data_IF_653218700474
#
_entry.id   IF_653218700474
#
_cell.length_a   1.000
_cell.length_b   1.000
_cell.length_c   1.000
_cell.angle_alpha   90.00
_cell.angle_beta   90.00
_cell.angle_gamma   90.00
#
_symmetry.space_group_name_H-M   'P 1'
#
loop_
_entity.id
_entity.type
_entity.pdbx_description
1 polymer ?
#
# COMPACT_ATOMS: atom_id res chain seq x y z
N UNK A 1 -97.98 26.84 6.93
CA UNK A 1 -96.71 27.25 5.74
C UNK A 1 -95.59 26.44 6.88
N UNK A 2 -94.86 25.91 6.12
CA UNK A 2 -93.79 25.05 6.05
C UNK A 2 -92.75 25.20 6.91
N UNK A 3 -92.17 24.78 6.91
CA UNK A 3 -90.67 23.93 7.17
C UNK A 3 -90.23 22.34 8.05
N UNK A 4 -89.87 22.11 6.45
CA UNK A 4 -88.76 21.04 6.70
C UNK A 4 -87.29 21.08 7.79
N UNK A 5 -87.38 19.88 8.41
CA UNK A 5 -86.27 19.71 8.58
C UNK A 5 -86.46 18.12 8.37
N UNK A 6 -85.52 17.57 7.57
CA UNK A 6 -85.20 16.43 6.83
C UNK A 6 -83.60 16.57 6.77
N UNK A 7 -83.34 15.49 8.21
CA UNK A 7 -82.17 15.73 8.64
C UNK A 7 -81.87 14.04 9.05
N UNK A 8 -81.91 13.26 8.11
CA UNK A 8 -81.36 11.73 8.70
C UNK A 8 -80.08 11.54 9.33
N UNK A 9 -79.77 11.43 10.51
CA UNK A 9 -79.09 11.29 11.48
C UNK A 9 -77.78 9.83 10.35
N UNK A 10 -77.13 10.08 9.52
CA UNK A 10 -75.86 8.99 9.54
C UNK A 10 -75.21 8.88 10.48
N UNK A 11 -75.48 7.38 11.18
CA UNK A 11 -74.52 6.50 11.68
C UNK A 11 -72.83 6.41 11.82
N UNK A 12 -72.39 7.32 12.54
CA UNK A 12 -71.09 7.19 12.35
C UNK A 12 -70.92 5.98 12.79
N UNK A 13 -70.77 4.78 12.71
CA UNK A 13 -69.79 3.48 12.61
C UNK A 13 -68.52 4.59 13.25
N UNK A 14 -68.14 4.62 14.48
CA UNK A 14 -66.75 4.56 14.65
C UNK A 14 -65.95 3.46 14.31
N UNK A 15 -66.13 3.64 13.22
CA UNK A 15 -64.41 2.94 12.94
C UNK A 15 -63.59 3.56 13.89
N UNK A 16 -63.51 3.01 14.68
CA UNK A 16 -62.21 3.39 15.76
C UNK A 16 -61.13 2.78 14.94
N UNK A 17 -60.15 3.98 14.29
CA UNK A 17 -59.20 4.31 13.95
C UNK A 17 -58.30 4.05 15.01
N UNK A 18 -58.00 3.01 15.11
CA UNK A 18 -57.00 2.28 16.21
C UNK A 18 -55.27 3.00 15.57
N UNK A 19 -54.95 4.28 16.68
CA UNK A 19 -53.94 4.85 15.86
C UNK A 19 -52.34 3.71 16.03
N UNK A 20 -52.64 2.84 14.84
CA UNK A 20 -51.27 1.83 14.51
C UNK A 20 -50.25 2.76 14.14
N UNK A 21 -49.98 3.89 14.14
CA UNK A 21 -49.19 5.37 13.41
C UNK A 21 -47.84 4.82 14.48
N UNK A 22 -48.05 4.25 15.73
CA UNK A 22 -46.84 4.71 16.99
C UNK A 22 -46.10 3.45 17.39
N UNK A 23 -46.91 2.46 16.94
CA UNK A 23 -46.01 1.39 17.55
C UNK A 23 -45.25 0.31 16.86
N UNK A 24 -44.80 0.49 15.85
CA UNK A 24 -44.07 0.15 14.91
C UNK A 24 -42.42 0.70 15.07
N UNK A 25 -42.20 1.88 15.56
CA UNK A 25 -41.11 2.93 15.44
C UNK A 25 -40.55 2.65 17.14
N UNK A 26 -41.27 2.01 18.02
CA UNK A 26 -41.22 1.50 19.41
C UNK A 26 -40.61 0.65 19.87
N UNK A 27 -40.86 -0.55 18.28
CA UNK A 27 -40.64 -2.05 18.59
C UNK A 27 -38.92 -2.57 18.49
N UNK A 28 -38.88 -3.16 19.69
CA UNK A 28 -37.21 -3.26 19.80
C UNK A 28 -36.82 -4.03 18.50
N UNK A 29 -37.17 -4.83 17.50
CA UNK A 29 -36.74 -5.28 16.45
C UNK A 29 -36.15 -4.16 15.20
N UNK A 30 -37.13 -2.72 15.26
CA UNK A 30 -36.69 -2.10 13.93
C UNK A 30 -35.81 -1.09 14.77
N UNK A 31 -35.25 -1.15 15.61
CA UNK A 31 -34.34 -0.08 16.61
C UNK A 31 -32.86 -1.06 16.37
N UNK A 32 -33.39 -2.40 16.72
CA UNK A 32 -32.28 -3.53 16.43
C UNK A 32 -31.75 -3.89 14.95
N UNK A 33 -32.83 -3.68 13.92
CA UNK A 33 -32.23 -3.73 12.48
C UNK A 33 -32.01 -2.34 11.81
N UNK A 34 -31.68 -1.39 12.38
CA UNK A 34 -30.96 -0.45 12.34
C UNK A 34 -29.53 0.06 13.13
N UNK A 35 -29.52 -0.83 14.21
CA UNK A 35 -28.48 -0.56 15.01
C UNK A 35 -27.45 -1.86 14.41
N UNK A 36 -28.00 -2.81 14.15
CA UNK A 36 -27.30 -3.84 13.49
C UNK A 36 -26.31 -3.16 12.24
N UNK A 37 -26.36 -2.91 11.46
CA UNK A 37 -25.99 -1.94 10.03
C UNK A 37 -24.56 -0.81 10.98
N UNK A 38 -25.44 -0.09 11.81
CA UNK A 38 -24.32 0.80 12.17
C UNK A 38 -23.31 0.47 13.38
N UNK A 39 -24.02 -0.76 13.93
CA UNK A 39 -22.75 -1.45 14.97
C UNK A 39 -21.72 -1.83 13.52
N UNK A 40 -22.36 -2.74 12.78
CA UNK A 40 -21.13 -3.44 11.47
C UNK A 40 -20.46 -2.37 10.98
N UNK A 41 -20.89 -1.31 10.60
CA UNK A 41 -20.17 0.11 10.25
C UNK A 41 -18.81 0.67 11.12
N UNK A 42 -19.48 0.81 12.45
CA UNK A 42 -18.48 1.29 13.39
C UNK A 42 -17.38 0.38 14.00
N UNK A 43 -17.89 -1.21 14.34
CA UNK A 43 -16.66 -2.24 13.94
C UNK A 43 -15.61 -2.36 12.92
N UNK A 44 -16.05 -1.98 12.20
CA UNK A 44 -15.52 -2.03 10.20
C UNK A 44 -14.43 -0.87 10.98
N UNK A 45 -14.71 0.11 10.75
CA UNK A 45 -14.10 1.22 11.10
C UNK A 45 -13.42 1.20 12.10
N UNK A 46 -13.37 0.74 13.00
CA UNK A 46 -12.66 0.71 14.29
C UNK A 46 -11.54 -0.31 13.85
N UNK A 47 -11.97 -1.43 13.14
CA UNK A 47 -11.13 -2.42 13.06
C UNK A 47 -9.89 -2.16 11.53
N UNK A 48 -10.43 -1.51 10.83
CA UNK A 48 -9.72 -0.83 9.80
C UNK A 48 -8.35 0.28 10.51
N UNK A 49 -8.81 1.02 11.66
CA UNK A 49 -8.31 1.97 12.42
C UNK A 49 -7.32 1.37 12.91
N UNK A 50 -7.24 0.28 13.57
CA UNK A 50 -6.51 -0.50 14.22
C UNK A 50 -5.37 -0.87 13.62
N UNK A 51 -5.75 -1.89 12.09
CA UNK A 51 -5.18 -2.37 11.66
C UNK A 51 -4.27 -1.38 10.41
N UNK A 52 -4.73 0.02 10.47
CA UNK A 52 -4.07 0.93 9.66
C UNK A 52 -2.49 1.11 10.90
N UNK A 53 -2.95 1.82 11.64
CA UNK A 53 -2.06 2.18 12.93
C UNK A 53 -0.47 1.18 12.93
N UNK A 54 -1.09 -0.33 13.00
CA UNK A 54 -0.08 -1.30 12.92
C UNK A 54 0.85 -1.32 12.10
N UNK A 55 0.03 -1.51 10.72
CA UNK A 55 0.90 -1.12 9.35
C UNK A 55 1.69 -0.13 9.40
N UNK A 56 1.17 1.29 9.80
CA UNK A 56 2.31 2.19 9.46
C UNK A 56 3.68 2.35 10.74
N UNK A 57 3.06 2.12 11.87
CA UNK A 57 4.61 1.09 12.48
C UNK A 57 5.46 0.38 12.17
N UNK A 58 4.87 -0.12 11.51
CA UNK A 58 5.74 -1.58 11.12
C UNK A 58 6.49 -0.63 9.49
N UNK A 59 5.49 -0.27 9.07
CA UNK A 59 5.87 0.74 7.69
C UNK A 59 7.05 1.55 8.05
N UNK A 60 6.63 2.27 8.63
CA UNK A 60 8.02 3.59 9.48
C UNK A 60 9.37 2.62 9.59
N UNK A 61 9.19 1.90 10.48
CA UNK A 61 10.30 0.77 11.00
C UNK A 61 11.20 0.44 9.75
N UNK A 62 10.44 0.18 9.07
CA UNK A 62 10.71 -0.42 7.42
C UNK A 62 11.63 0.42 6.90
N UNK A 63 10.77 1.57 6.61
CA UNK A 63 11.11 2.66 5.53
C UNK A 63 12.43 3.09 6.33
N UNK A 64 12.74 3.77 7.38
CA UNK A 64 13.74 4.33 8.12
C UNK A 64 15.26 3.20 8.12
N UNK A 65 14.84 1.68 8.25
CA UNK A 65 16.01 0.94 7.71
C UNK A 65 15.97 0.15 6.86
N UNK A 66 15.39 0.60 5.74
CA UNK A 66 15.76 0.34 4.42
C UNK A 66 17.11 0.81 3.76
N UNK A 67 17.44 2.13 3.93
CA UNK A 67 19.17 2.82 3.50
C UNK A 67 19.81 1.79 4.24
N UNK A 68 20.36 1.46 5.84
CA UNK A 68 21.00 0.74 6.32
C UNK A 68 21.35 -0.34 6.17
N UNK A 69 19.82 -0.99 5.64
CA UNK A 69 19.84 -2.40 5.12
C UNK A 69 20.37 -3.47 3.88
N UNK A 70 19.91 -1.55 2.89
CA UNK A 70 20.38 -2.08 1.62
C UNK A 70 22.32 -1.75 1.81
N UNK A 71 22.64 -0.55 2.71
CA UNK A 71 24.23 -0.76 3.03
C UNK A 71 24.60 -2.02 3.21
N UNK A 72 23.84 -2.87 4.20
CA UNK A 72 24.82 -4.04 4.39
C UNK A 72 24.34 -5.31 3.38
N UNK A 73 23.72 -5.47 2.87
CA UNK A 73 23.44 -5.93 1.75
C UNK A 73 24.57 -5.92 0.38
N UNK A 74 24.96 -4.49 -0.26
CA UNK A 74 25.82 -4.39 -0.48
C UNK A 74 27.20 -4.77 -0.43
N UNK A 75 27.37 -3.99 1.14
CA UNK A 75 28.43 -5.01 1.91
C UNK A 75 28.46 -6.74 1.62
N UNK A 76 27.74 -7.62 1.81
CA UNK A 76 28.15 -9.02 1.06
C UNK A 76 28.07 -8.96 0.03
N UNK A 77 27.59 -8.08 -1.51
CA UNK A 77 27.68 -7.93 -2.27
C UNK A 77 29.40 -7.98 -2.68
N UNK A 78 29.59 -7.04 -1.91
CA UNK A 78 31.35 -6.75 -1.52
C UNK A 78 32.33 -8.12 -1.62
N UNK A 79 31.68 -8.69 -0.58
CA UNK A 79 32.34 -10.08 0.07
C UNK A 79 32.47 -11.00 -0.61
N UNK A 80 31.01 -11.32 -1.75
CA UNK A 80 31.14 -12.27 -2.98
C UNK A 80 31.77 -12.03 -3.95
N UNK A 81 31.78 -10.26 -4.48
CA UNK A 81 32.89 -9.79 -5.20
C UNK A 81 34.50 -10.52 -4.99
N UNK A 82 34.87 -10.05 -3.86
CA UNK A 82 36.19 -10.58 -3.26
C UNK A 82 36.54 -11.97 -3.33
N UNK A 83 35.27 -13.18 -3.39
CA UNK A 83 35.12 -14.57 -3.59
C UNK A 83 35.06 -15.32 -5.17
N UNK A 84 34.90 -14.09 -6.22
CA UNK A 84 34.88 -14.13 -7.48
C UNK A 84 32.98 -15.01 -7.62
N UNK A 85 32.47 -15.05 -6.58
CA UNK A 85 30.90 -14.95 -6.82
C UNK A 85 30.54 -14.47 -7.51
N UNK A 86 30.23 -14.26 -8.81
CA UNK A 86 29.73 -12.91 -9.71
C UNK A 86 28.18 -13.17 -9.57
N UNK A 87 28.01 -14.22 -9.46
CA UNK A 87 26.05 -14.64 -9.72
C UNK A 87 25.73 -13.95 -8.13
N UNK A 88 26.14 -14.28 -7.03
CA UNK A 88 26.05 -13.80 -5.79
C UNK A 88 25.79 -12.43 -5.72
N UNK A 89 26.97 -12.03 -6.75
CA UNK A 89 27.15 -10.18 -6.40
C UNK A 89 26.16 -9.76 -7.05
N UNK A 90 25.26 -9.84 -8.07
CA UNK A 90 24.14 -9.73 -8.98
C UNK A 90 22.88 -9.77 -8.11
N UNK A 91 22.81 -11.35 -7.47
CA UNK A 91 21.81 -11.49 -6.51
C UNK A 91 21.67 -10.54 -5.44
N UNK A 92 22.84 -10.42 -4.74
CA UNK A 92 22.60 -8.98 -3.64
C UNK A 92 22.67 -8.18 -4.33
N UNK A 93 23.03 -7.47 -5.50
CA UNK A 93 22.50 -5.97 -5.82
C UNK A 93 21.14 -5.94 -5.91
N UNK A 94 20.66 -7.17 -6.71
CA UNK A 94 19.37 -6.53 -7.45
C UNK A 94 18.18 -6.51 -5.85
N UNK A 95 18.58 -7.60 -4.81
CA UNK A 95 17.61 -8.25 -3.63
C UNK A 95 18.10 -6.21 -3.10
N UNK A 96 19.24 -6.09 -2.51
CA UNK A 96 19.74 -4.82 -2.21
C UNK A 96 17.93 -3.06 -3.17
N UNK A 97 18.43 -3.19 -4.24
CA UNK A 97 17.23 -2.60 -5.05
C UNK A 97 15.76 -2.28 -4.66
N UNK A 98 15.57 -3.71 -4.84
CA UNK A 98 14.05 -4.27 -4.60
C UNK A 98 13.85 -4.04 -3.51
N UNK A 99 14.32 -4.62 -2.19
CA UNK A 99 14.41 -4.43 -0.50
C UNK A 99 13.96 -2.87 -0.25
N UNK A 100 15.37 -2.11 -0.64
CA UNK A 100 15.06 -0.91 -0.11
C UNK A 100 13.76 0.49 -1.56
N UNK A 101 13.57 0.30 -2.43
CA UNK A 101 12.34 0.66 -3.26
C UNK A 101 11.39 0.23 -2.78
N UNK A 102 11.34 -0.94 -2.78
CA UNK A 102 10.09 -1.94 -1.76
C UNK A 102 9.64 -0.98 -0.67
N UNK A 103 10.88 -0.84 0.32
CA UNK A 103 10.89 -0.36 1.82
C UNK A 103 10.27 1.06 1.74
N UNK A 104 10.99 1.30 0.63
CA UNK A 104 10.93 3.20 0.78
C UNK A 104 9.36 3.78 0.23
N UNK A 105 8.57 2.91 -0.54
CA UNK A 105 7.51 3.07 -1.33
C UNK A 105 6.24 2.59 -0.40
N UNK A 106 6.68 1.89 0.67
CA UNK A 106 5.48 1.10 1.37
C UNK A 106 5.01 -0.06 0.68
N UNK A 107 5.75 -0.94 -0.09
CA UNK A 107 5.14 -2.31 -1.25
C UNK A 107 6.15 -3.35 -0.83
N UNK A 108 5.17 -3.88 -0.83
CA UNK A 108 5.78 -5.48 -0.71
C UNK A 108 6.77 -5.72 -1.90
N UNK A 109 7.94 -6.33 -1.56
CA UNK A 109 8.89 -6.45 -2.46
C UNK A 109 8.66 -7.85 -3.51
N UNK A 110 7.92 -8.83 -3.07
CA UNK A 110 7.40 -9.79 -3.38
C UNK A 110 6.88 -9.65 -4.58
N UNK A 111 7.09 -9.78 -6.26
CA UNK A 111 6.93 -9.68 -7.49
C UNK A 111 7.05 -8.00 -8.22
N UNK A 112 7.68 -7.46 -7.35
CA UNK A 112 8.43 -6.07 -8.08
C UNK A 112 9.11 -6.36 -9.50
N UNK A 113 8.52 -5.98 -10.48
CA UNK A 113 9.02 -5.45 -11.68
C UNK A 113 10.14 -4.51 -12.20
N UNK A 114 11.12 -4.38 -12.52
CA UNK A 114 11.62 -3.28 -13.12
C UNK A 114 11.03 -2.42 -13.56
N UNK A 115 9.66 -2.38 -13.93
CA UNK A 115 8.80 -1.52 -14.73
C UNK A 115 8.19 -0.86 -13.44
N UNK A 116 7.38 -1.38 -12.24
CA UNK A 116 6.82 -1.12 -11.47
C UNK A 116 7.72 0.01 -10.33
N UNK A 117 8.96 -0.57 -10.37
CA UNK A 117 10.21 0.26 -9.85
C UNK A 117 10.22 1.08 -10.09
N UNK A 118 10.23 1.69 -11.84
CA UNK A 118 10.48 3.18 -12.21
C UNK A 118 9.39 3.84 -11.89
N UNK A 119 7.59 3.17 -12.10
CA UNK A 119 6.45 4.21 -12.05
C UNK A 119 6.72 4.72 -10.44
N UNK A 120 6.79 3.55 -9.48
CA UNK A 120 7.00 4.10 -8.04
C UNK A 120 7.94 5.20 -7.83
N UNK A 121 9.27 5.28 -8.44
CA UNK A 121 9.97 6.63 -8.48
C UNK A 121 9.76 7.64 -9.07
N UNK A 122 9.07 7.38 -10.41
CA UNK A 122 8.19 8.76 -10.79
C UNK A 122 7.02 8.88 -10.39
N UNK A 123 6.47 8.30 -9.24
CA UNK A 123 5.12 8.70 -8.97
C UNK A 123 5.94 9.70 -7.66
N UNK A 124 6.94 9.33 -6.69
CA UNK A 124 7.49 10.41 -6.07
C UNK A 124 8.56 11.42 -6.38
N UNK A 125 8.15 11.98 -8.29
CA UNK A 125 9.10 12.98 -8.80
C UNK A 125 10.77 12.76 -8.48
N UNK A 126 11.13 11.92 -8.40
CA UNK A 126 12.50 11.59 -8.73
C UNK A 126 13.06 11.64 -10.46
N UNK A 127 14.01 12.37 -10.33
CA UNK A 127 14.25 12.79 -11.87
C UNK A 127 14.46 11.54 -12.56
N UNK A 128 14.28 11.66 -14.03
CA UNK A 128 14.59 10.16 -14.99
C UNK A 128 16.18 9.79 -15.16
N UNK A 129 17.44 10.80 -14.92
CA UNK A 129 18.57 10.28 -14.77
C UNK A 129 18.61 9.29 -13.62
N UNK A 130 18.10 9.71 -12.13
CA UNK A 130 18.17 8.52 -11.03
C UNK A 130 17.75 7.41 -11.84
N UNK A 131 16.12 7.08 -12.26
CA UNK A 131 15.69 6.22 -12.55
C UNK A 131 16.02 5.29 -13.59
N UNK A 132 17.04 6.44 -14.59
CA UNK A 132 17.54 5.43 -15.49
C UNK A 132 18.57 4.54 -14.74
N UNK A 133 19.64 5.13 -13.56
CA UNK A 133 20.60 4.56 -12.73
C UNK A 133 19.43 3.49 -12.47
N UNK A 134 18.70 3.22 -11.79
CA UNK A 134 18.22 2.11 -11.42
C UNK A 134 18.08 1.15 -11.91
N UNK A 135 17.26 1.51 -13.46
CA UNK A 135 16.96 0.61 -14.53
C UNK A 135 18.20 -0.56 -15.19
N UNK A 136 19.32 0.78 -15.34
CA UNK A 136 20.60 -0.04 -15.80
C UNK A 136 21.38 -1.15 -14.81
N UNK A 137 20.94 -0.90 -13.32
CA UNK A 137 21.44 -1.54 -12.16
C UNK A 137 20.44 -2.98 -12.44
N UNK A 138 19.26 -2.72 -12.39
CA UNK A 138 18.60 -4.11 -12.43
C UNK A 138 18.35 -4.79 -14.23
N UNK A 139 18.80 -4.31 -15.09
CA UNK A 139 19.51 -4.87 -16.52
C UNK A 139 20.88 -5.40 -16.67
N UNK A 140 21.42 -5.13 -15.45
CA UNK A 140 22.77 -5.63 -15.41
C UNK A 140 22.54 -7.09 -14.66
N UNK A 141 21.52 -7.26 -13.85
CA UNK A 141 21.06 -8.45 -12.49
C UNK A 141 20.42 -9.52 -13.79
N UNK A 142 19.46 -8.94 -14.44
CA UNK A 142 19.39 -9.67 -15.33
C UNK A 142 19.69 -10.06 -15.95
N UNK A 143 20.62 -9.87 -17.32
CA UNK A 143 21.64 -9.94 -18.16
C UNK A 143 22.63 -11.37 -17.15
N UNK A 144 23.10 -10.67 -15.88
CA UNK A 144 24.03 -11.59 -15.13
C UNK A 144 22.86 -13.25 -14.82
N UNK A 145 21.67 -13.12 -14.61
CA UNK A 145 20.93 -14.41 -14.35
C UNK A 145 20.99 -14.76 -15.77
N UNK A 146 20.40 -14.51 -16.47
CA UNK A 146 20.32 -15.16 -18.11
C UNK A 146 21.24 -15.29 -18.95
N UNK A 147 22.43 -14.58 -19.06
CA UNK A 147 23.38 -14.77 -19.73
C UNK A 147 24.96 -14.39 -19.09
N UNK A 148 25.05 -15.27 -17.65
CA UNK A 148 26.10 -14.86 -16.95
C UNK A 148 27.65 -15.65 -17.22
N UNK A 149 27.40 -15.87 -18.94
CA UNK A 149 29.23 -16.25 -19.45
C UNK A 149 29.52 -14.29 -20.27
N UNK A 150 28.73 -13.81 -20.12
CA UNK A 150 29.49 -12.61 -20.41
C UNK A 150 29.71 -11.49 -19.70
N UNK A 151 29.59 -12.20 -18.05
CA UNK A 151 30.06 -11.17 -16.80
C UNK A 151 31.61 -11.10 -16.69
N UNK A 152 31.63 -10.27 -16.26
CA UNK A 152 33.19 -10.21 -15.69
C UNK A 152 33.36 -9.30 -14.00
N UNK A 153 34.48 -9.88 -13.58
CA UNK A 153 34.67 -9.30 -12.36
C UNK A 153 34.68 -7.65 -12.55
N UNK A 154 34.95 -7.25 -13.35
CA UNK A 154 35.24 -5.37 -13.77
C UNK A 154 33.70 -5.17 -13.80
N UNK A 155 33.03 -5.65 -14.98
CA UNK A 155 31.59 -5.24 -14.36
C UNK A 155 31.09 -5.36 -14.04
N UNK A 156 31.18 -6.70 -12.65
CA UNK A 156 30.29 -6.53 -11.53
C UNK A 156 30.84 -5.24 -10.20
N UNK A 157 32.13 -5.07 -10.09
CA UNK A 157 32.57 -4.25 -9.54
C UNK A 157 32.03 -2.44 -9.75
N UNK A 158 31.43 -2.29 -11.16
CA UNK A 158 31.38 -1.37 -11.56
C UNK A 158 29.48 -1.13 -11.53
N UNK A 159 28.80 -2.15 -11.78
CA UNK A 159 27.46 -2.17 -11.13
C UNK A 159 27.66 -2.42 -9.94
N UNK A 160 28.10 -2.79 -9.11
CA UNK A 160 28.03 -2.44 -7.23
C UNK A 160 28.08 -1.03 -7.46
N UNK A 161 29.25 -0.49 -7.75
CA UNK A 161 29.87 1.06 -7.62
C UNK A 161 28.64 1.86 -8.32
N UNK A 162 28.09 1.97 -8.87
CA UNK A 162 26.78 2.49 -9.24
C UNK A 162 25.55 2.14 -8.64
N UNK A 163 25.41 1.20 -8.29
CA UNK A 163 24.59 0.86 -7.03
C UNK A 163 24.33 1.65 -6.07
N UNK A 164 25.50 1.69 -5.50
CA UNK A 164 25.93 1.84 -4.33
C UNK A 164 25.41 3.45 -4.47
N UNK A 165 26.35 4.48 -5.54
CA UNK A 165 25.26 5.41 -5.68
C UNK A 165 24.22 5.86 -6.05
N UNK A 166 23.40 5.14 -6.50
CA UNK A 166 21.77 5.36 -7.21
C UNK A 166 21.60 4.95 -5.77
N UNK A 167 21.73 4.15 -4.95
CA UNK A 167 21.02 4.05 -3.71
C UNK A 167 20.92 5.43 -2.69
N UNK A 168 22.68 5.95 -2.20
CA UNK A 168 23.04 7.67 -1.66
C UNK A 168 21.89 8.41 -2.67
N UNK A 169 22.06 8.71 -3.67
CA UNK A 169 21.42 9.70 -4.52
C UNK A 169 19.62 9.35 -4.31
N UNK A 170 18.68 7.84 -4.11
CA UNK A 170 17.63 8.05 -3.97
C UNK A 170 17.38 8.15 -2.57
N UNK A 171 17.85 7.98 -1.17
CA UNK A 171 17.85 8.48 -0.21
C UNK A 171 17.94 10.20 0.50
N UNK A 172 18.96 10.61 -0.42
CA UNK A 172 18.94 11.95 -0.74
C UNK A 172 17.88 12.56 -0.94
N UNK A 173 17.17 12.09 -2.17
CA UNK A 173 15.94 12.94 -2.93
C UNK A 173 15.10 12.62 -2.03
N UNK A 174 14.68 11.09 -1.68
CA UNK A 174 13.50 10.90 -0.95
C UNK A 174 13.32 11.50 0.60
N UNK A 175 14.58 11.84 0.88
CA UNK A 175 14.72 12.47 2.26
C UNK A 175 14.10 14.46 2.19
N UNK A 176 14.59 14.65 0.77
CA UNK A 176 14.23 16.05 0.35
C UNK A 176 12.59 16.69 0.27
N UNK A 177 12.14 15.17 -0.19
CA UNK A 177 10.29 15.23 -0.93
C UNK A 177 9.53 15.45 0.67
N UNK A 178 9.91 15.41 1.86
CA UNK A 178 9.34 14.91 2.98
C UNK A 178 9.27 16.34 3.59
#
# INVERSE_FOLDING_TARGET
SQMRQDIQYIKPETVSLEDQGTALYGSLWYILLHLIPAAAAGAALFYRSHADRLVKDVGYARWRRAYSEARRELEEAEKALQSEQLGQVFAHISHALYRYIGNKSNQPTAGLTTTQITELLAARQIDEETISGVRQCLEACDMARFAPTLLSEQSAREVLAMTRQTIETLEQRIAKTR
#
